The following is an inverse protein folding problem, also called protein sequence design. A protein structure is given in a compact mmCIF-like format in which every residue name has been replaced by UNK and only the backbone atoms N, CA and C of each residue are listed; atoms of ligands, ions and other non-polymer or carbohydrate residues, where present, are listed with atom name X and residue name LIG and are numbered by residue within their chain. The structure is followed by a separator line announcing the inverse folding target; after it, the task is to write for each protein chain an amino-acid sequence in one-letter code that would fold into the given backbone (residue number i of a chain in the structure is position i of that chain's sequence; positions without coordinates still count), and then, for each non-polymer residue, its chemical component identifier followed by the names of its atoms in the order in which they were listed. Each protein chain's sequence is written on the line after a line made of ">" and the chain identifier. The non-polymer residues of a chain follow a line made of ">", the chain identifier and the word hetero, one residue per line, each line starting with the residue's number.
data_IF_394223453585
#
_entry.id   IF_394223453585
#
_cell.length_a   1.000
_cell.length_b   1.000
_cell.length_c   1.000
_cell.angle_alpha   90.00
_cell.angle_beta   90.00
_cell.angle_gamma   90.00
#
_symmetry.space_group_name_H-M   'P 1'
#
loop_
_entity.id
_entity.type
_entity.pdbx_description
1 polymer ?
#
# COMPACT_ATOMS: atom_id res chain seq x y z
N UNK A 1 -1.51 38.53 -25.90
CA UNK A 1 -1.99 38.25 -24.84
C UNK A 1 -2.03 39.82 -23.54
N UNK A 2 -2.20 40.69 -24.20
CA UNK A 2 -2.42 42.18 -23.69
C UNK A 2 -3.87 42.09 -22.43
N UNK A 3 -5.09 40.99 -23.16
CA UNK A 3 -6.24 40.96 -22.41
C UNK A 3 -6.35 40.41 -21.09
N UNK A 4 -5.29 39.60 -20.72
CA UNK A 4 -4.62 38.40 -19.91
C UNK A 4 -3.84 39.04 -18.80
N UNK A 5 -3.13 40.24 -19.25
CA UNK A 5 -2.36 41.27 -18.05
C UNK A 5 -2.99 42.08 -16.65
N UNK A 6 -4.59 42.10 -17.23
CA UNK A 6 -5.20 42.91 -16.28
C UNK A 6 -5.55 41.65 -15.07
N UNK A 7 -5.70 40.60 -15.44
CA UNK A 7 -5.90 39.27 -14.29
C UNK A 7 -4.79 38.73 -14.15
N UNK A 8 -3.91 38.42 -15.11
CA UNK A 8 -3.04 37.16 -14.76
C UNK A 8 -1.76 38.08 -14.11
N UNK A 9 -1.29 37.97 -12.81
CA UNK A 9 -0.22 38.63 -12.71
C UNK A 9 1.53 37.91 -13.10
N UNK A 10 1.34 36.58 -12.94
CA UNK A 10 2.58 35.86 -13.38
C UNK A 10 2.02 34.33 -13.94
N UNK A 11 2.43 33.76 -14.65
CA UNK A 11 2.21 32.58 -14.86
C UNK A 11 3.77 31.90 -15.60
N UNK A 12 4.30 31.03 -14.48
CA UNK A 12 5.46 30.06 -14.88
C UNK A 12 4.70 28.69 -15.53
N UNK A 13 5.50 27.70 -16.35
CA UNK A 13 5.39 26.69 -16.78
C UNK A 13 6.88 26.21 -16.97
N UNK A 14 6.62 24.65 -15.89
CA UNK A 14 8.08 24.18 -15.14
C UNK A 14 7.95 22.68 -15.91
N UNK A 15 8.89 22.31 -16.69
CA UNK A 15 8.89 21.09 -17.07
C UNK A 15 10.67 20.58 -16.36
N UNK A 16 10.64 19.11 -15.73
CA UNK A 16 11.84 18.81 -15.08
C UNK A 16 12.14 16.90 -15.80
N UNK A 17 13.07 16.68 -15.79
CA UNK A 17 13.33 15.35 -16.20
C UNK A 17 14.79 15.08 -15.02
N UNK A 18 14.31 14.15 -14.47
CA UNK A 18 15.81 13.52 -13.37
C UNK A 18 15.59 11.93 -12.96
N UNK A 19 17.26 12.25 -12.70
CA UNK A 19 17.47 10.31 -12.71
C UNK A 19 18.07 10.21 -11.35
N UNK A 20 17.76 9.55 -10.55
CA UNK A 20 18.69 9.49 -9.34
C UNK A 20 18.83 7.97 -9.12
N UNK A 21 19.91 7.64 -8.23
CA UNK A 21 20.48 6.12 -8.07
C UNK A 21 19.34 6.35 -6.51
N UNK A 22 19.39 5.12 -6.78
CA UNK A 22 18.54 4.55 -5.36
C UNK A 22 19.49 3.27 -4.15
N UNK A 23 20.24 3.68 -3.24
CA UNK A 23 20.82 2.61 -2.97
C UNK A 23 20.05 2.26 -1.15
N UNK A 24 18.88 1.34 -1.24
CA UNK A 24 18.67 0.77 0.05
C UNK A 24 18.79 -0.57 0.69
N UNK A 25 20.24 -0.63 0.12
CA UNK A 25 20.17 -2.17 0.78
C UNK A 25 21.18 -1.96 2.21
N UNK A 26 21.38 -3.12 2.91
CA UNK A 26 22.12 -3.32 3.97
C UNK A 26 23.81 -2.97 3.64
N UNK A 27 24.22 -2.92 4.68
CA UNK A 27 25.85 -2.76 4.69
C UNK A 27 26.24 -4.07 4.53
N UNK A 28 26.69 -4.72 3.37
CA UNK A 28 27.33 -5.85 2.98
C UNK A 28 26.67 -7.04 2.91
N UNK A 29 25.17 -6.42 2.43
CA UNK A 29 24.26 -7.37 1.76
C UNK A 29 24.51 -8.38 0.75
N UNK A 30 25.81 -7.73 -0.36
CA UNK A 30 26.17 -8.28 -1.44
C UNK A 30 27.09 -9.00 -1.11
N UNK A 31 27.65 -9.86 0.04
CA UNK A 31 28.48 -10.64 0.64
C UNK A 31 28.00 -11.50 1.44
N UNK A 32 27.84 -13.03 0.79
CA UNK A 32 27.75 -14.26 1.78
C UNK A 32 28.66 -14.13 3.02
N UNK A 33 28.26 -14.32 3.97
CA UNK A 33 28.71 -14.34 5.32
C UNK A 33 28.69 -16.04 5.84
N UNK A 34 29.62 -16.01 6.67
CA UNK A 34 29.44 -17.60 7.82
C UNK A 34 29.30 -16.52 9.28
N UNK A 35 27.96 -17.37 9.56
CA UNK A 35 27.37 -17.00 11.19
C UNK A 35 28.03 -18.16 11.68
N UNK A 36 28.71 -18.03 12.98
CA UNK A 36 29.04 -19.00 13.93
C UNK A 36 27.35 -18.39 15.08
N UNK A 37 26.74 -19.97 15.47
CA UNK A 37 26.02 -19.62 16.52
C UNK A 37 26.51 -20.47 18.19
N UNK A 38 25.91 -19.70 18.80
CA UNK A 38 26.93 -21.04 20.26
C UNK A 38 25.63 -21.98 20.90
N UNK A 39 24.97 -22.67 20.03
CA UNK A 39 24.05 -23.45 20.36
C UNK A 39 23.46 -24.23 19.23
N UNK A 40 23.13 -25.71 18.84
CA UNK A 40 22.23 -26.13 18.25
C UNK A 40 21.11 -26.83 18.46
N UNK A 41 20.50 -26.24 19.92
CA UNK A 41 19.73 -26.79 20.76
C UNK A 41 19.54 -28.43 21.01
N UNK A 42 18.69 -28.90 19.11
CA UNK A 42 18.37 -30.33 19.67
C UNK A 42 19.07 -31.54 18.51
N UNK A 43 20.60 -30.80 18.19
CA UNK A 43 21.36 -31.75 17.43
C UNK A 43 22.77 -32.54 18.45
N UNK A 44 22.26 -33.38 18.58
CA UNK A 44 23.19 -34.45 19.16
C UNK A 44 24.03 -35.46 18.37
N UNK A 45 25.67 -35.25 18.19
CA UNK A 45 26.58 -35.77 17.28
C UNK A 45 27.18 -37.23 18.65
N UNK A 46 26.90 -38.40 18.21
CA UNK A 46 27.94 -39.42 19.46
C UNK A 46 27.31 -39.12 20.69
N UNK A 47 25.81 -38.77 21.31
CA UNK A 47 25.33 -38.38 22.44
C UNK A 47 25.54 -37.20 22.85
N UNK A 48 26.95 -36.69 21.91
CA UNK A 48 27.43 -34.88 22.54
C UNK A 48 26.70 -34.32 21.78
N UNK A 49 25.95 -33.30 22.91
CA UNK A 49 24.66 -31.61 22.21
C UNK A 49 26.10 -30.76 21.59
N UNK A 50 26.49 -30.45 20.22
CA UNK A 50 27.51 -29.52 19.67
C UNK A 50 27.11 -28.40 20.44
N UNK A 51 28.11 -27.56 20.71
CA UNK A 51 28.10 -26.58 21.52
C UNK A 51 28.39 -25.37 20.87
N UNK A 52 28.47 -25.41 19.51
CA UNK A 52 28.77 -24.26 18.32
C UNK A 52 28.11 -25.35 16.95
N UNK A 53 27.86 -23.80 15.99
CA UNK A 53 27.22 -24.54 14.59
C UNK A 53 28.23 -23.01 14.12
N UNK A 54 28.04 -23.55 12.44
CA UNK A 54 28.19 -22.59 11.31
C UNK A 54 27.22 -22.03 10.46
N UNK A 55 26.65 -21.48 10.25
CA UNK A 55 25.70 -21.57 8.42
C UNK A 55 25.98 -20.31 8.07
N UNK A 56 25.67 -20.54 6.73
CA UNK A 56 26.15 -19.67 5.84
C UNK A 56 25.00 -19.01 5.00
N UNK A 57 25.25 -17.75 5.74
CA UNK A 57 24.10 -16.83 4.73
C UNK A 57 23.38 -17.51 3.43
N UNK A 58 22.00 -17.00 2.85
CA UNK A 58 20.89 -16.95 1.94
C UNK A 58 22.16 -16.53 0.72
N UNK A 59 22.05 -17.29 0.00
CA UNK A 59 22.72 -17.06 -1.88
C UNK A 59 23.05 -15.29 -1.82
N UNK A 60 23.52 -14.63 -2.32
CA UNK A 60 23.78 -13.24 -2.75
C UNK A 60 23.77 -13.02 -4.61
N UNK A 61 22.96 -12.34 -4.87
CA UNK A 61 22.71 -12.33 -6.31
C UNK A 61 24.57 -11.55 -6.65
N UNK A 62 25.55 -12.20 -7.47
CA UNK A 62 26.43 -11.75 -8.50
C UNK A 62 26.17 -9.89 -9.32
N UNK A 63 25.10 -9.75 -9.48
CA UNK A 63 24.44 -8.67 -10.17
C UNK A 63 23.60 -7.31 -9.78
N UNK A 64 23.46 -7.56 -8.55
CA UNK A 64 23.18 -6.84 -7.65
C UNK A 64 23.23 -5.01 -8.35
N UNK A 65 22.58 -4.22 -8.45
CA UNK A 65 22.47 -2.83 -8.56
C UNK A 65 21.76 -1.86 -7.86
N UNK A 66 22.11 -0.88 -8.04
CA UNK A 66 20.98 0.10 -7.75
C UNK A 66 19.70 0.23 -8.25
N UNK A 67 18.73 0.25 -7.77
CA UNK A 67 17.80 1.06 -8.08
C UNK A 67 17.85 2.44 -8.95
N UNK A 68 16.78 2.51 -9.66
CA UNK A 68 17.41 3.83 -10.35
C UNK A 68 15.73 4.32 -10.65
N UNK A 69 15.45 5.75 -10.06
CA UNK A 69 14.34 6.20 -10.18
C UNK A 69 14.57 7.54 -11.51
N UNK A 70 13.17 7.63 -12.12
CA UNK A 70 13.85 8.03 -13.56
C UNK A 70 12.40 9.11 -12.87
N UNK A 71 12.21 10.44 -13.02
CA UNK A 71 10.92 11.20 -12.78
C UNK A 71 11.26 12.40 -13.68
N UNK A 72 9.68 12.53 -14.13
CA UNK A 72 8.98 13.17 -14.98
C UNK A 72 8.20 14.29 -14.48
N UNK A 73 8.08 15.71 -14.74
CA UNK A 73 7.23 16.43 -13.78
C UNK A 73 6.25 17.74 -14.87
N UNK A 74 5.48 18.07 -14.75
CA UNK A 74 5.54 19.40 -15.38
C UNK A 74 4.58 19.84 -15.06
N UNK A 75 4.83 21.46 -14.08
CA UNK A 75 4.16 22.14 -13.29
C UNK A 75 3.52 23.79 -14.03
N UNK A 76 3.01 24.07 -13.28
CA UNK A 76 2.34 25.24 -13.50
C UNK A 76 1.91 26.29 -12.23
N UNK A 77 3.06 27.12 -12.28
CA UNK A 77 2.68 27.99 -11.11
C UNK A 77 1.38 29.81 -11.77
N UNK A 78 0.66 29.82 -11.08
CA UNK A 78 -0.22 31.02 -11.67
C UNK A 78 -0.48 31.84 -10.66
N UNK A 79 -0.57 32.84 -10.61
CA UNK A 79 -0.59 34.03 -9.78
C UNK A 79 -2.39 35.04 -10.54
N UNK A 80 -3.05 35.26 -9.54
CA UNK A 80 -4.48 36.54 -10.61
C UNK A 80 -4.54 37.51 -9.43
N UNK A 81 -5.34 38.17 -10.01
CA UNK A 81 -6.04 39.31 -9.13
C UNK A 81 -5.08 40.07 -8.29
N UNK A 82 -3.72 40.73 -8.14
CA UNK A 82 -3.08 40.93 -7.72
C UNK A 82 -2.22 40.43 -6.61
N UNK A 83 -2.04 39.10 -7.24
CA UNK A 83 -1.19 38.17 -6.41
C UNK A 83 -2.40 37.83 -5.15
N UNK A 84 -3.63 38.18 -5.03
CA UNK A 84 -4.78 37.30 -4.10
C UNK A 84 -5.03 36.18 -4.59
N UNK A 85 -5.43 35.60 -5.98
CA UNK A 85 -5.37 34.28 -6.05
C UNK A 85 -3.60 33.66 -6.59
N UNK A 86 -3.06 32.69 -5.80
CA UNK A 86 -2.30 31.55 -6.27
C UNK A 86 -3.06 30.44 -6.36
N UNK A 87 -2.61 29.48 -7.53
CA UNK A 87 -2.72 28.06 -7.96
C UNK A 87 -0.90 27.60 -8.21
N UNK A 88 -0.64 26.76 -7.61
CA UNK A 88 -0.10 25.48 -7.87
C UNK A 88 -0.07 24.19 -8.66
N UNK A 89 0.28 23.78 -9.45
CA UNK A 89 -0.31 22.53 -9.97
C UNK A 89 1.00 21.65 -10.86
N UNK A 90 1.42 20.30 -10.38
CA UNK A 90 2.32 19.42 -10.57
C UNK A 90 1.84 18.10 -11.15
N UNK A 91 2.31 17.48 -12.17
CA UNK A 91 1.86 16.32 -12.99
C UNK A 91 3.07 15.34 -12.78
N UNK A 92 3.32 14.10 -12.29
CA UNK A 92 4.18 13.41 -12.40
C UNK A 92 4.41 12.03 -12.86
N UNK A 93 5.19 11.90 -13.62
CA UNK A 93 5.35 10.39 -13.98
C UNK A 93 6.72 9.74 -12.90
N UNK A 94 6.88 8.71 -12.03
CA UNK A 94 8.31 8.48 -11.50
C UNK A 94 8.21 7.02 -11.79
N UNK A 95 9.16 6.54 -12.88
CA UNK A 95 9.84 4.97 -13.19
C UNK A 95 10.60 4.66 -11.92
N UNK A 96 10.83 3.25 -11.04
CA UNK A 96 11.33 2.66 -10.49
C UNK A 96 11.88 2.20 -10.81
N UNK A 97 12.93 1.76 -11.55
CA UNK A 97 13.41 0.25 -12.38
C UNK A 97 14.44 0.01 -11.33
N UNK A 98 14.75 -1.75 -11.05
CA UNK A 98 15.19 -2.77 -10.61
C UNK A 98 14.84 -2.53 -9.04
N UNK A 99 14.04 -2.26 -8.73
CA UNK A 99 13.91 -2.81 -7.31
C UNK A 99 14.01 -3.93 -7.16
N UNK A 100 14.54 -4.27 -5.79
CA UNK A 100 15.30 -5.53 -5.27
C UNK A 100 13.47 -6.36 -5.21
N UNK A 101 13.70 -8.05 -5.38
CA UNK A 101 12.88 -8.52 -4.77
C UNK A 101 13.36 -9.85 -5.07
N UNK A 102 12.65 -10.81 -4.81
CA UNK A 102 12.67 -12.52 -4.62
C UNK A 102 13.48 -12.87 -5.81
N UNK A 103 14.54 -13.34 -6.12
CA UNK A 103 14.95 -14.27 -7.35
C UNK A 103 14.43 -15.30 -7.71
N UNK A 104 14.83 -15.94 -8.55
CA UNK A 104 13.62 -17.53 -9.41
C UNK A 104 13.42 -18.53 -8.06
N UNK A 105 12.81 -18.74 -7.94
CA UNK A 105 12.70 -19.96 -6.37
C UNK A 105 13.81 -20.97 -6.91
N UNK A 106 13.86 -21.26 -5.68
CA UNK A 106 15.20 -22.74 -5.44
C UNK A 106 14.41 -23.95 -5.46
N UNK A 107 14.71 -25.09 -5.50
CA UNK A 107 14.49 -26.25 -5.33
C UNK A 107 14.63 -26.17 -3.72
N UNK A 108 13.58 -27.34 -3.19
CA UNK A 108 13.65 -27.28 -1.29
C UNK A 108 15.02 -27.54 -0.92
N UNK A 109 15.31 -28.94 -1.68
CA UNK A 109 16.61 -29.45 -1.53
C UNK A 109 17.61 -28.00 -1.17
N UNK A 110 17.96 -27.30 -1.70
CA UNK A 110 18.65 -26.15 -1.59
C UNK A 110 19.13 -26.22 -0.39
N UNK A 111 17.79 -25.71 0.53
CA UNK A 111 18.22 -25.37 1.59
C UNK A 111 18.64 -24.17 2.02
N UNK A 112 18.04 -23.20 0.95
CA UNK A 112 18.56 -21.74 1.87
C UNK A 112 17.33 -21.18 1.06
N UNK A 113 17.23 -20.04 1.45
CA UNK A 113 15.88 -18.69 0.67
C UNK A 113 16.38 -18.22 -0.98
N UNK A 114 15.97 -17.86 -1.37
CA UNK A 114 16.53 -17.20 -2.93
C UNK A 114 17.04 -15.91 -2.46
N UNK A 115 17.86 -15.95 -3.28
CA UNK A 115 19.07 -14.31 -3.38
C UNK A 115 17.50 -13.06 -3.92
N UNK A 116 18.15 -12.34 -3.09
CA UNK A 116 17.39 -11.01 -3.98
C UNK A 116 17.73 -10.32 -5.29
N UNK A 117 17.50 -10.11 -6.25
CA UNK A 117 17.40 -9.47 -7.54
C UNK A 117 16.80 -8.36 -7.91
N UNK A 118 17.51 -7.43 -8.88
CA UNK A 118 17.00 -6.83 -9.12
C UNK A 118 15.56 -6.66 -10.48
N UNK A 119 14.31 -7.63 -9.90
CA UNK A 119 13.93 -8.10 -10.77
C UNK A 119 12.26 -6.95 -11.02
N UNK A 120 12.00 -6.76 -10.39
CA UNK A 120 10.68 -5.49 -10.28
C UNK A 120 11.15 -3.98 -11.06
N UNK A 121 9.86 -3.36 -11.39
CA UNK A 121 9.68 -1.80 -11.59
C UNK A 121 8.67 -1.60 -11.54
N UNK A 122 8.14 -0.33 -10.95
CA UNK A 122 7.03 0.02 -10.27
C UNK A 122 6.82 1.95 -11.46
N UNK A 123 5.45 1.68 -12.16
CA UNK A 123 5.42 3.47 -12.21
C UNK A 123 4.62 4.03 -11.21
N UNK A 124 5.06 5.02 -11.03
CA UNK A 124 3.66 5.93 -10.40
C UNK A 124 3.36 7.22 -11.11
N UNK A 125 2.09 7.35 -10.83
CA UNK A 125 1.84 8.59 -11.40
C UNK A 125 0.87 9.79 -10.57
N UNK A 126 0.94 10.66 -10.50
CA UNK A 126 -0.06 11.31 -9.33
C UNK A 126 0.19 13.16 -10.12
N UNK A 127 -0.60 13.72 -9.02
CA UNK A 127 -0.69 14.90 -9.58
C UNK A 127 -0.71 15.85 -7.80
N UNK A 128 -0.42 17.01 -7.62
CA UNK A 128 0.00 17.94 -6.93
C UNK A 128 -1.03 19.32 -7.16
N UNK A 129 -2.10 19.85 -6.12
CA UNK A 129 -2.94 21.02 -6.29
C UNK A 129 -2.22 21.95 -5.07
N UNK A 130 -1.96 22.77 -5.25
CA UNK A 130 -2.41 24.07 -3.87
C UNK A 130 -2.91 25.20 -4.60
N UNK A 131 -4.00 25.88 -4.02
CA UNK A 131 -4.88 26.55 -4.05
C UNK A 131 -4.95 27.60 -2.87
N UNK A 132 -4.29 28.75 -3.28
CA UNK A 132 -4.41 30.01 -2.26
C UNK A 132 -5.05 31.22 -2.60
N UNK A 133 -6.05 31.65 -1.44
CA UNK A 133 -6.69 32.81 -1.43
C UNK A 133 -6.48 33.88 -0.45
N UNK A 134 -5.71 34.91 -0.51
CA UNK A 134 -5.19 36.09 0.48
C UNK A 134 -6.01 37.20 -0.27
N UNK A 135 -6.91 38.09 1.28
CA UNK A 135 -6.81 39.46 0.92
C UNK A 135 -6.92 39.89 2.12
N UNK A 136 -7.13 41.42 2.22
CA UNK A 136 -7.43 42.40 3.14
C UNK A 136 -8.13 43.88 3.14
N UNK A 137 -8.95 43.61 3.83
CA UNK A 137 -9.76 45.15 3.98
C UNK A 137 -9.84 45.71 5.58
N UNK A 138 -10.12 46.73 5.25
CA UNK A 138 -10.65 47.29 6.65
C UNK A 138 -11.90 47.53 7.30
N UNK A 139 -11.68 46.91 9.19
CA UNK A 139 -12.92 46.67 9.76
C UNK A 139 -12.73 47.26 10.93
N UNK A 140 -13.68 47.93 11.37
CA UNK A 140 -13.52 48.78 12.48
C UNK A 140 -12.45 49.16 13.04
N UNK A 141 -12.03 50.29 11.93
CA UNK A 141 -10.29 50.81 12.04
C UNK A 141 -9.26 50.23 11.72
N UNK A 142 -9.09 49.20 12.09
CA UNK A 142 -7.59 47.93 12.07
C UNK A 142 -8.13 47.67 10.54
N UNK A 143 -6.65 46.45 10.13
CA UNK A 143 -7.09 45.90 8.91
C UNK A 143 -7.25 44.48 9.17
N UNK A 144 -7.88 44.21 8.41
CA UNK A 144 -8.34 42.58 8.97
C UNK A 144 -7.83 42.00 7.42
N UNK A 145 -7.26 40.57 7.31
CA UNK A 145 -6.31 39.77 6.55
C UNK A 145 -6.69 38.33 6.67
N UNK A 146 -7.25 38.22 5.72
CA UNK A 146 -7.39 36.70 5.67
C UNK A 146 -6.61 35.87 4.44
N UNK A 147 -6.52 34.36 4.76
CA UNK A 147 -5.50 33.64 4.34
C UNK A 147 -6.38 32.41 4.10
N UNK A 148 -6.72 32.04 2.72
CA UNK A 148 -7.12 30.40 2.79
C UNK A 148 -5.90 29.95 1.85
N UNK A 149 -5.59 28.24 2.29
CA UNK A 149 -5.00 27.60 1.55
C UNK A 149 -5.48 26.27 1.03
N UNK A 150 -5.82 25.94 0.33
CA UNK A 150 -6.28 24.09 0.24
C UNK A 150 -5.13 23.31 -1.04
N UNK A 151 -4.74 22.48 -0.13
CA UNK A 151 -3.65 21.41 -1.16
C UNK A 151 -4.58 20.11 -1.07
N UNK A 152 -4.23 19.53 -2.71
CA UNK A 152 -4.94 18.02 -2.72
C UNK A 152 -3.98 17.50 -3.62
N UNK A 153 -3.78 15.71 -3.18
CA UNK A 153 -3.11 15.09 -4.06
C UNK A 153 -3.12 13.46 -4.16
N UNK A 154 -3.28 12.84 -5.41
CA UNK A 154 -3.43 11.98 -5.14
C UNK A 154 -2.48 10.99 -6.26
N UNK A 155 -2.08 9.72 -6.06
CA UNK A 155 -1.04 9.20 -6.76
C UNK A 155 -1.31 7.62 -6.94
N UNK A 156 -1.03 7.01 -8.18
CA UNK A 156 -0.97 5.65 -8.23
C UNK A 156 -0.07 4.95 -8.46
N UNK A 157 0.69 3.94 -7.96
CA UNK A 157 1.45 3.47 -8.44
C UNK A 157 1.59 1.62 -8.79
N UNK A 158 1.82 1.60 -9.98
CA UNK A 158 1.37 0.08 -10.68
C UNK A 158 3.07 -0.35 -10.84
N UNK A 159 2.87 -1.88 -10.76
CA UNK A 159 4.29 -2.80 -11.27
C UNK A 159 3.76 -3.06 -13.30
N UNK A 160 4.89 -2.47 -13.33
CA UNK A 160 5.28 -2.51 -14.88
C UNK A 160 6.26 -4.09 -15.13
N UNK A 161 7.09 -4.14 -14.92
CA UNK A 161 7.73 -5.39 -14.85
C UNK A 161 7.90 -6.05 -13.25
N UNK A 162 7.90 -7.58 -13.42
CA UNK A 162 8.03 -8.27 -12.37
C UNK A 162 8.57 -9.75 -12.96
N UNK A 163 9.30 -10.54 -11.88
CA UNK A 163 9.67 -11.72 -12.13
C UNK A 163 8.49 -12.70 -10.96
N UNK A 164 7.54 -13.03 -11.82
CA UNK A 164 6.54 -13.51 -11.11
C UNK A 164 5.71 -14.93 -12.15
N UNK A 165 6.39 -15.93 -12.46
CA UNK A 165 6.39 -16.42 -14.06
C UNK A 165 4.87 -17.60 -13.86
N UNK A 166 4.68 -17.78 -12.29
CA UNK A 166 3.27 -18.40 -12.21
C UNK A 166 2.54 -17.85 -11.95
N UNK A 167 2.36 -16.19 -11.62
CA UNK A 167 1.32 -15.36 -11.75
C UNK A 167 0.89 -15.15 -10.09
N UNK A 168 1.68 -15.39 -8.81
CA UNK A 168 0.83 -15.36 -7.48
C UNK A 168 0.29 -14.49 -7.17
N UNK A 169 -1.08 -14.38 -6.98
CA UNK A 169 -1.57 -12.48 -6.19
C UNK A 169 -1.07 -12.25 -5.10
N UNK A 170 -0.01 -13.15 -4.52
CA UNK A 170 0.32 -12.72 -2.83
C UNK A 170 1.58 -11.91 -3.25
N UNK A 171 2.21 -12.04 -4.28
CA UNK A 171 3.75 -11.53 -5.16
C UNK A 171 3.23 -9.98 -5.32
N UNK A 172 4.39 -9.33 -6.22
CA UNK A 172 4.24 -8.18 -7.25
C UNK A 172 3.73 -9.59 -8.51
N UNK A 173 3.11 -8.61 -9.21
CA UNK A 173 2.50 -9.17 -10.84
C UNK A 173 2.65 -7.97 -11.44
N UNK A 174 2.95 -7.80 -13.14
CA UNK A 174 2.66 -6.39 -13.90
C UNK A 174 0.98 -6.22 -13.73
N UNK A 175 0.73 -5.44 -13.54
CA UNK A 175 -0.45 -4.46 -13.19
C UNK A 175 -0.97 -4.41 -12.48
N UNK A 176 -0.10 -4.79 -11.08
CA UNK A 176 -0.76 -5.13 -9.63
C UNK A 176 -0.66 -3.51 -8.97
N UNK A 177 -1.49 -2.91 -8.02
CA UNK A 177 -1.17 -1.52 -7.71
C UNK A 177 -0.80 -1.58 -6.51
N UNK A 178 0.18 -1.17 -6.42
CA UNK A 178 1.36 -0.65 -4.79
C UNK A 178 0.06 -0.84 -3.86
N UNK A 179 0.21 -1.75 -2.88
CA UNK A 179 -1.22 -1.54 -1.58
C UNK A 179 -2.58 -2.18 -1.94
N UNK A 180 -2.69 -3.34 -2.68
CA UNK A 180 -3.68 -3.68 -3.33
C UNK A 180 -3.48 -5.24 -2.10
N UNK A 181 -5.23 -5.34 -2.07
CA UNK A 181 -5.46 -5.89 -0.97
C UNK A 181 -6.22 -7.43 -1.37
N UNK A 182 -6.04 -8.24 -1.62
CA UNK A 182 -6.90 -9.60 -1.71
C UNK A 182 -7.75 -10.45 -1.38
N UNK A 183 -8.84 -10.23 -1.03
CA UNK A 183 -9.62 -11.26 0.13
C UNK A 183 -10.90 -11.39 -0.56
N UNK A 184 -11.95 -12.14 0.41
CA UNK A 184 -13.08 -12.58 -0.01
C UNK A 184 -13.86 -11.77 0.37
N UNK A 185 -15.15 -11.52 -1.35
CA UNK A 185 -16.12 -11.00 -0.96
C UNK A 185 -17.30 -11.37 -0.43
N UNK A 186 -18.57 -10.76 0.77
CA UNK A 186 -18.78 -10.70 1.47
C UNK A 186 -20.54 -10.45 0.74
N UNK A 187 -21.18 -11.16 1.38
CA UNK A 187 -22.90 -10.61 1.23
C UNK A 187 -23.51 -10.19 2.93
N UNK A 188 -22.54 -9.63 3.67
CA UNK A 188 -23.30 -9.30 5.08
C UNK A 188 -22.88 -10.70 5.72
N UNK A 189 -23.67 -10.72 6.85
CA UNK A 189 -23.90 -11.58 7.79
C UNK A 189 -25.11 -12.29 7.62
N UNK A 190 -25.30 -13.16 7.98
CA UNK A 190 -26.53 -14.34 8.11
C UNK A 190 -27.26 -13.97 9.00
N UNK A 191 -28.63 -13.60 8.81
CA UNK A 191 -29.70 -13.06 9.73
C UNK A 191 -30.35 -13.83 10.83
N UNK A 192 -29.95 -15.21 10.67
CA UNK A 192 -30.35 -16.39 11.37
C UNK A 192 -29.80 -17.63 11.39
N UNK A 193 -29.92 -18.09 12.12
CA UNK A 193 -29.43 -19.99 11.72
C UNK A 193 -30.02 -20.61 10.91
N UNK A 194 -31.16 -20.26 9.84
CA UNK A 194 -31.83 -21.39 9.29
C UNK A 194 -31.16 -20.87 8.00
N UNK A 195 -30.43 -19.21 7.61
CA UNK A 195 -30.50 -19.00 6.66
C UNK A 195 -28.88 -19.45 6.25
N UNK A 196 -28.47 -19.29 7.31
CA UNK A 196 -27.10 -20.27 7.70
C UNK A 196 -27.10 -21.67 7.25
N UNK A 197 -27.59 -22.26 7.67
CA UNK A 197 -27.66 -24.16 7.92
C UNK A 197 -28.52 -23.85 6.54
N UNK A 198 -29.40 -23.10 5.62
CA UNK A 198 -29.52 -23.44 4.27
C UNK A 198 -28.05 -22.69 3.51
N UNK A 199 -27.46 -21.91 3.49
CA UNK A 199 -26.57 -21.36 2.63
C UNK A 199 -25.41 -22.85 2.42
N UNK A 200 -25.23 -22.92 3.75
CA UNK A 200 -23.73 -23.82 4.24
C UNK A 200 -24.38 -25.43 3.23
N UNK A 201 -25.59 -25.81 3.33
CA UNK A 201 -26.02 -26.67 2.40
C UNK A 201 -25.55 -27.10 1.07
N UNK A 202 -25.65 -25.69 0.48
CA UNK A 202 -25.28 -25.66 -0.99
C UNK A 202 -23.52 -25.48 -1.07
N UNK A 203 -23.22 -24.47 -0.16
CA UNK A 203 -21.93 -23.53 -0.70
C UNK A 203 -20.98 -24.25 0.84
N UNK A 204 -19.61 -24.62 0.72
CA UNK A 204 -18.80 -24.74 1.57
C UNK A 204 -18.05 -24.00 2.05
N UNK A 205 -18.04 -23.65 3.36
CA UNK A 205 -17.00 -22.50 3.63
C UNK A 205 -16.01 -23.07 4.62
N UNK A 206 -15.50 -24.35 5.10
CA UNK A 206 -14.81 -24.81 5.92
C UNK A 206 -13.36 -24.42 5.50
N UNK A 207 -12.96 -24.06 4.28
CA UNK A 207 -11.73 -23.23 3.78
C UNK A 207 -11.52 -21.75 4.77
N UNK A 208 -12.58 -21.17 4.61
CA UNK A 208 -12.30 -19.62 4.87
C UNK A 208 -12.87 -19.30 6.21
N UNK A 209 -13.58 -20.15 7.01
CA UNK A 209 -14.45 -20.46 8.29
C UNK A 209 -13.98 -21.47 8.99
N UNK A 210 -12.51 -22.03 8.75
CA UNK A 210 -11.81 -23.50 9.35
C UNK A 210 -12.62 -23.48 11.06
N UNK A 211 -12.56 -22.32 11.97
CA UNK A 211 -12.83 -22.23 13.24
C UNK A 211 -13.85 -22.44 13.54
N UNK A 212 -14.92 -22.46 12.84
CA UNK A 212 -16.34 -22.92 13.46
C UNK A 212 -17.22 -24.44 12.91
N UNK A 213 -15.72 -24.89 11.97
CA UNK A 213 -16.26 -26.27 11.65
C UNK A 213 -14.63 -27.11 12.20
N UNK A 214 -14.61 -26.66 13.21
CA UNK A 214 -13.28 -27.13 14.22
C UNK A 214 -14.28 -28.26 15.20
N UNK A 215 -13.55 -29.27 15.79
CA UNK A 215 -14.62 -30.11 16.58
C UNK A 215 -14.58 -29.79 17.82
N UNK A 216 -13.32 -29.03 18.15
CA UNK A 216 -12.98 -27.90 19.34
C UNK A 216 -12.92 -26.55 20.04
N UNK A 217 -14.13 -25.93 18.52
CA UNK A 217 -14.29 -24.45 18.08
C UNK A 217 -15.39 -24.39 19.13
N UNK A 218 -15.38 -23.17 19.75
CA UNK A 218 -16.29 -22.86 20.88
C UNK A 218 -17.54 -22.75 20.27
N UNK A 219 -18.17 -22.52 19.34
CA UNK A 219 -19.41 -22.39 18.05
C UNK A 219 -19.99 -23.56 17.63
N UNK A 220 -19.51 -25.02 17.86
CA UNK A 220 -19.58 -26.46 17.45
C UNK A 220 -19.33 -26.32 16.14
N UNK A 221 -20.30 -26.99 15.18
CA UNK A 221 -20.46 -27.48 13.87
C UNK A 221 -21.44 -26.51 13.27
N UNK A 222 -20.32 -25.55 12.58
CA UNK A 222 -20.78 -24.71 10.84
C UNK A 222 -20.59 -23.13 11.64
N UNK A 223 -21.59 -22.56 10.72
CA UNK A 223 -21.10 -20.97 10.65
C UNK A 223 -23.38 -20.87 11.54
N UNK A 224 -23.33 -19.43 11.50
CA UNK A 224 -24.23 -19.56 12.57
C UNK A 224 -25.24 -18.15 11.92
N UNK A 225 -26.32 -17.81 12.37
CA UNK A 225 -26.78 -16.37 12.27
C UNK A 225 -25.79 -15.26 13.18
N UNK A 226 -25.62 -14.13 12.72
CA UNK A 226 -24.19 -12.99 13.25
C UNK A 226 -23.23 -13.38 12.24
N UNK A 227 -23.04 -14.35 12.06
CA UNK A 227 -21.40 -14.89 10.98
C UNK A 227 -21.46 -13.92 9.87
N UNK A 228 -19.94 -14.37 8.80
CA UNK A 228 -19.92 -13.56 7.81
C UNK A 228 -20.44 -14.52 6.52
N UNK A 229 -21.18 -13.52 5.64
CA UNK A 229 -21.64 -14.41 4.58
C UNK A 229 -20.54 -14.06 3.34
N UNK A 230 -19.54 -15.29 3.51
CA UNK A 230 -18.59 -15.16 2.31
C UNK A 230 -19.43 -15.58 1.25
N UNK A 231 -18.76 -15.13 -0.49
CA UNK A 231 -19.20 -15.41 -1.51
C UNK A 231 -18.62 -16.38 -2.18
N UNK A 232 -19.45 -17.48 -2.86
CA UNK A 232 -19.08 -18.27 -3.56
C UNK A 232 -19.03 -17.87 -5.33
N UNK A 233 -17.95 -17.11 -5.46
CA UNK A 233 -17.61 -16.16 -7.04
C UNK A 233 -17.26 -16.75 -8.36
N UNK A 234 -16.43 -18.26 -8.43
CA UNK A 234 -16.74 -18.70 -9.41
C UNK A 234 -17.68 -20.34 -9.74
N UNK A 235 -18.40 -20.05 -8.41
CA UNK A 235 -19.60 -21.22 -8.82
C UNK A 235 -19.28 -22.39 -8.24
N UNK A 236 -18.17 -23.33 -7.97
CA UNK A 236 -17.60 -24.11 -7.32
C UNK A 236 -17.75 -24.78 -6.59
N UNK A 237 -18.55 -24.39 -5.12
CA UNK A 237 -19.79 -24.55 -4.26
C UNK A 237 -18.74 -24.97 -3.11
N UNK A 238 -17.29 -24.03 -3.20
CA UNK A 238 -16.53 -24.15 -1.94
C UNK A 238 -16.23 -23.15 -2.20
N UNK A 239 -15.87 -22.14 -0.90
CA UNK A 239 -15.49 -20.78 -0.81
C UNK A 239 -13.95 -21.34 -0.52
N UNK A 240 -13.43 -20.45 -1.62
CA UNK A 240 -11.43 -21.10 -1.28
C UNK A 240 -10.60 -20.16 -2.07
N UNK A 241 -9.27 -20.62 -1.90
CA UNK A 241 -8.64 -19.14 -1.95
C UNK A 241 -7.56 -19.78 -3.80
N UNK A 242 -8.66 -20.72 -4.89
CA UNK A 242 -7.94 -21.33 -5.69
C UNK A 242 -6.75 -21.86 -5.76
N UNK A 243 -5.59 -22.17 -7.09
CA UNK A 243 -4.44 -21.96 -6.60
C UNK A 243 -3.49 -20.70 -5.89
N UNK A 244 -4.01 -19.58 -6.11
CA UNK A 244 -3.85 -18.10 -5.82
C UNK A 244 -3.07 -17.47 -6.96
N UNK A 245 -3.12 -17.80 -8.16
CA UNK A 245 -3.09 -17.37 -8.83
C UNK A 245 -3.59 -16.37 -9.77
N UNK A 246 -3.24 -15.62 -11.10
CA UNK A 246 -4.26 -15.01 -11.68
C UNK A 246 -5.32 -15.25 -12.69
N UNK A 247 -4.56 -16.93 -12.73
CA UNK A 247 -5.66 -17.59 -13.73
C UNK A 247 -7.03 -18.03 -13.06
N UNK A 248 -6.68 -18.60 -11.48
CA UNK A 248 -7.22 -19.30 -10.52
C UNK A 248 -6.92 -18.76 -9.43
N UNK A 249 -7.39 -17.57 -8.99
CA UNK A 249 -8.01 -16.46 -7.71
C UNK A 249 -8.63 -17.29 -6.62
N UNK A 250 -9.54 -18.73 -7.17
CA UNK A 250 -10.83 -18.65 -6.54
C UNK A 250 -11.97 -17.35 -6.37
N UNK A 251 -11.98 -17.64 -4.86
CA UNK A 251 -13.32 -16.69 -4.78
C UNK A 251 -12.54 -15.25 -4.35
N UNK A 252 -11.36 -15.48 -4.52
CA UNK A 252 -10.09 -14.02 -3.82
C UNK A 252 -10.67 -12.69 -5.03
N UNK A 253 -10.76 -11.86 -4.67
CA UNK A 253 -10.68 -10.87 -5.52
C UNK A 253 -10.30 -9.10 -4.69
N UNK A 254 -9.76 -8.55 -5.97
CA UNK A 254 -9.28 -6.94 -4.76
C UNK A 254 -10.70 -6.44 -4.47
N UNK A 255 -10.06 -6.75 -2.80
CA UNK A 255 -11.44 -5.69 -1.97
C UNK A 255 -10.89 -4.34 -1.68
N UNK A 256 -9.39 -4.09 -1.91
CA UNK A 256 -9.27 -3.09 -1.35
C UNK A 256 -7.89 -1.98 -1.63
N UNK A 257 -7.46 -1.37 -1.19
CA UNK A 257 -6.61 -0.66 -1.37
C UNK A 257 -5.39 0.34 -0.27
N UNK A 258 -4.53 -0.54 0.77
CA UNK A 258 -3.93 0.17 2.02
C UNK A 258 -3.34 1.51 1.36
N UNK A 259 -2.72 2.28 0.05
CA UNK A 259 -1.77 3.55 0.05
C UNK A 259 -3.56 4.25 0.16
N UNK A 260 -2.93 5.33 0.64
CA UNK A 260 -4.21 6.72 0.65
C UNK A 260 -4.37 7.55 -0.51
N UNK A 261 -5.63 7.47 -0.87
CA UNK A 261 -6.16 8.32 -1.98
C UNK A 261 -6.72 9.77 -1.67
N UNK A 262 -6.41 10.41 -2.21
CA UNK A 262 -7.22 11.69 -2.36
C UNK A 262 -7.04 12.59 -1.11
N UNK A 263 -5.51 12.96 -1.19
CA UNK A 263 -5.38 13.50 0.22
C UNK A 263 -5.45 14.93 0.32
N UNK A 264 -6.01 15.61 1.23
CA UNK A 264 -6.07 17.25 1.50
C UNK A 264 -5.59 17.81 1.92
N UNK A 265 -5.74 19.33 2.53
CA UNK A 265 -5.59 19.84 3.40
C UNK A 265 -6.02 21.64 3.30
N UNK A 266 -6.28 22.22 4.64
CA UNK A 266 -6.83 23.43 4.29
C UNK A 266 -6.28 24.23 5.38
N UNK A 267 -5.63 24.94 5.28
CA UNK A 267 -5.12 26.29 6.33
C UNK A 267 -5.83 27.49 5.95
N UNK A 268 -6.03 27.73 6.84
CA UNK A 268 -7.40 29.35 6.97
C UNK A 268 -5.99 30.16 8.14
N UNK A 269 -5.61 31.38 7.92
CA UNK A 269 -5.15 32.34 8.37
C UNK A 269 -5.94 33.59 8.79
N UNK A 270 -5.84 33.99 9.59
CA UNK A 270 -7.05 35.42 10.23
C UNK A 270 -5.53 35.74 10.97
N UNK A 271 -6.16 37.84 10.72
CA UNK A 271 -5.20 38.71 11.52
C UNK A 271 -6.02 39.72 11.38
N UNK A 272 -6.05 40.33 12.96
CA UNK A 272 -6.86 41.59 13.31
C UNK A 272 -6.25 42.02 14.14
N UNK A 273 -6.38 43.29 14.61
CA UNK A 273 -6.31 43.80 15.94
C UNK A 273 -5.16 43.34 16.52
N UNK A 274 -3.70 42.82 16.02
CA UNK A 274 -2.54 42.18 16.63
C UNK A 274 -3.47 40.70 17.31
N UNK A 275 -4.18 39.92 16.74
CA UNK A 275 -4.35 38.91 16.56
C UNK A 275 -4.52 37.86 15.50
N UNK A 276 -3.23 37.29 15.80
CA UNK A 276 -3.27 36.09 14.81
C UNK A 276 -4.04 34.65 14.99
N UNK A 277 -4.71 34.12 14.34
CA UNK A 277 -5.25 32.77 14.46
C UNK A 277 -4.82 32.23 13.13
N UNK A 278 -4.58 31.30 13.03
CA UNK A 278 -3.90 29.61 12.02
C UNK A 278 -5.06 28.48 12.43
N UNK A 279 -5.62 28.01 11.36
CA UNK A 279 -6.42 26.45 11.55
C UNK A 279 -5.85 25.80 10.63
N UNK A 280 -5.08 24.36 10.66
CA UNK A 280 -4.99 23.61 9.84
C UNK A 280 -5.97 22.62 10.13
N UNK A 281 -6.33 21.79 9.07
CA UNK A 281 -7.04 20.24 8.58
C UNK A 281 -6.13 19.73 8.11
N UNK A 282 -6.17 18.34 8.00
CA UNK A 282 -5.95 17.52 6.62
C UNK A 282 -6.81 16.24 7.32
N UNK A 283 -6.85 15.98 5.66
CA UNK A 283 -7.70 14.26 5.68
C UNK A 283 -7.58 13.48 4.51
N UNK A 284 -7.98 12.25 4.57
CA UNK A 284 -7.40 11.41 3.36
C UNK A 284 -9.13 10.77 3.00
N UNK A 285 -9.80 11.06 1.57
CA UNK A 285 -10.78 10.56 1.24
C UNK A 285 -11.15 9.15 1.41
N UNK A 286 -9.79 8.30 0.54
CA UNK A 286 -9.83 6.97 0.90
C UNK A 286 -8.68 5.95 1.66
N UNK A 287 -8.97 5.41 2.12
CA UNK A 287 -7.81 4.46 3.23
C UNK A 287 -8.44 3.13 3.08
N UNK A 288 -7.70 1.58 3.11
CA UNK A 288 -8.60 0.45 3.20
C UNK A 288 -7.02 0.18 4.36
N UNK A 289 -8.07 -0.16 5.18
CA UNK A 289 -7.23 -0.91 6.45
C UNK A 289 -7.76 -2.50 6.45
N UNK A 290 -6.45 -3.28 7.17
CA UNK A 290 -7.02 -4.68 6.88
C UNK A 290 -6.38 -4.63 8.25
N UNK A 291 -6.64 -5.45 9.00
CA UNK A 291 -6.68 -5.97 10.46
C UNK A 291 -5.33 -6.96 10.58
N UNK A 292 -4.41 -6.89 10.68
CA UNK A 292 -3.87 -8.03 10.26
C UNK A 292 -3.85 -9.13 11.52
N UNK A 293 -3.42 -10.53 11.17
CA UNK A 293 -3.73 -11.48 12.61
C UNK A 293 -3.41 -11.05 13.63
N UNK A 294 -2.35 -9.85 14.47
CA UNK A 294 -2.56 -9.79 15.50
C UNK A 294 -3.60 -8.49 16.16
N UNK A 295 -4.69 -8.59 15.29
CA UNK A 295 -5.65 -7.54 15.89
C UNK A 295 -6.56 -8.68 16.63
N UNK A 296 -6.66 -9.82 16.32
CA UNK A 296 -7.53 -10.60 17.22
C UNK A 296 -8.13 -10.51 18.70
N UNK A 297 -7.08 -9.68 18.85
CA UNK A 297 -7.38 -8.41 20.80
C UNK A 297 -9.30 -7.90 20.19
N UNK A 298 -8.81 -7.01 19.30
CA UNK A 298 -9.67 -6.19 18.96
C UNK A 298 -11.13 -7.37 18.86
N UNK A 299 -11.03 -8.13 18.49
CA UNK A 299 -12.51 -9.19 18.09
C UNK A 299 -12.46 -10.61 18.78
N UNK A 300 -11.78 -10.80 19.75
CA UNK A 300 -11.96 -11.84 20.62
C UNK A 300 -12.86 -11.52 21.89
N UNK A 301 -13.26 -12.32 22.30
CA UNK A 301 -14.21 -12.39 23.58
C UNK A 301 -13.23 -12.70 24.82
N UNK A 302 -13.30 -11.10 25.27
CA UNK A 302 -12.07 -11.98 26.67
C UNK A 302 -12.07 -12.82 27.85
#
# INVERSE_FOLDING_TARGET
>A
FEPLRKTVDNLKIRLSYGSLGNQQIGYYDFIQTITTKGSMGDYSFDGTILGQHATVSDPVSGNQIWEKVISKNLGADLNMFSNRLSLTADFYIRDTKGILGKGKSLPSIYGANEPQVNSNNLRTKGYELVLGWRDSFKLAGSTFSYGITGTFSDYTAEYTKCDNPSGLIGGPYVGKKYGEIWGYKVDGLFRNDEEAAEYASRVDLSKVAAGYYSATGAYGKGVRGGDIKYLDLDGSGIVDGGKGTLEDPGDRRVIGNSSPRYQYGLTLNLSWYGFDLSVFMQGIGRLDWYPGADNLRFWGPY
#
